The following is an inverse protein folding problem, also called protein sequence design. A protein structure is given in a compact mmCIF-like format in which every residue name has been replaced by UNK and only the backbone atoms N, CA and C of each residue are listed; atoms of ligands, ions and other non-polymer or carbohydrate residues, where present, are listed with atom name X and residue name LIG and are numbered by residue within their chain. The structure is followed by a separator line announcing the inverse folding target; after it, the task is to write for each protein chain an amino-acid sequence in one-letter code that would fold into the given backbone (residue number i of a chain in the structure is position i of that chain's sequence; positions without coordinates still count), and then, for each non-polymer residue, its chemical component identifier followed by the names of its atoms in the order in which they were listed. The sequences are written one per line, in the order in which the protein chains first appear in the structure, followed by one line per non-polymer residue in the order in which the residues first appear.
data_IF_078714598447
#
_entry.id   IF_078714598447
#
_cell.length_a   1.000
_cell.length_b   1.000
_cell.length_c   1.000
_cell.angle_alpha   90.00
_cell.angle_beta   90.00
_cell.angle_gamma   90.00
#
_symmetry.space_group_name_H-M   'P 1'
#
loop_
_entity.id
_entity.type
_entity.pdbx_description
1 polymer ?
#
# COMPACT_ATOMS: atom_id res chain seq x y z
N UNK A 1 -24.20 -2.77 -4.02
CA UNK A 1 -23.96 -2.01 -5.52
C UNK A 1 -24.66 -1.93 -6.68
N UNK A 2 -24.93 -3.40 -6.95
CA UNK A 2 -25.16 -4.26 -8.57
C UNK A 2 -26.79 -3.81 -8.46
N UNK A 3 -27.65 -4.39 -7.50
CA UNK A 3 -29.13 -3.92 -7.19
C UNK A 3 -29.29 -2.15 -7.05
N UNK A 4 -28.60 -1.41 -6.99
CA UNK A 4 -28.86 -0.58 -6.73
C UNK A 4 -28.40 0.93 -7.87
N UNK A 5 -27.44 -0.21 -8.85
CA UNK A 5 -27.08 0.16 -10.11
C UNK A 5 -28.07 -0.32 -11.08
N UNK A 6 -29.09 -1.01 -10.80
CA UNK A 6 -29.75 -2.06 -11.68
C UNK A 6 -29.12 -2.77 -12.41
N UNK A 7 -27.97 -3.34 -12.19
CA UNK A 7 -27.27 -4.23 -13.22
C UNK A 7 -27.15 -5.74 -12.57
N UNK A 8 -26.55 -6.41 -13.56
CA UNK A 8 -26.30 -8.00 -12.93
C UNK A 8 -25.67 -7.84 -12.13
N UNK A 9 -24.99 -9.37 -11.20
CA UNK A 9 -24.66 -9.13 -9.65
C UNK A 9 -22.78 -9.22 -10.08
N UNK A 10 -22.82 -9.80 -11.57
CA UNK A 10 -21.15 -10.29 -12.18
C UNK A 10 -21.00 -8.88 -12.86
N UNK A 11 -19.75 -7.97 -12.56
CA UNK A 11 -18.67 -7.06 -12.58
C UNK A 11 -17.88 -7.80 -13.93
N UNK A 12 -17.61 -7.41 -14.90
CA UNK A 12 -16.75 -7.34 -16.22
C UNK A 12 -15.45 -6.74 -15.93
N UNK A 13 -14.79 -6.55 -16.25
CA UNK A 13 -13.94 -5.71 -16.64
C UNK A 13 -13.18 -6.48 -17.99
N UNK A 14 -12.63 -5.26 -18.68
CA UNK A 14 -12.53 -5.42 -19.83
C UNK A 14 -10.94 -5.26 -19.90
N UNK A 15 -10.04 -6.12 -20.69
CA UNK A 15 -8.60 -6.60 -20.40
C UNK A 15 -8.05 -5.63 -21.96
N UNK A 16 -8.83 -4.83 -22.41
CA UNK A 16 -8.46 -4.07 -23.53
C UNK A 16 -9.51 -2.84 -23.87
N UNK A 17 -9.66 -1.83 -24.09
CA UNK A 17 -10.09 -0.82 -24.83
C UNK A 17 -11.35 -1.66 -25.18
N UNK A 18 -12.76 -1.23 -25.14
CA UNK A 18 -13.95 -2.13 -25.59
C UNK A 18 -14.58 -1.23 -26.68
N UNK A 19 -14.45 0.31 -27.14
CA UNK A 19 -15.55 1.64 -27.70
C UNK A 19 -14.72 2.89 -27.10
N UNK A 20 -15.18 3.30 -28.05
CA UNK A 20 -15.24 4.91 -28.21
C UNK A 20 -16.04 5.30 -26.75
N UNK A 21 -15.85 6.65 -26.74
CA UNK A 21 -16.32 7.30 -25.74
C UNK A 21 -17.18 6.54 -24.10
N UNK A 22 -16.34 5.78 -23.78
CA UNK A 22 -16.15 5.58 -22.27
C UNK A 22 -14.49 6.03 -22.13
N UNK A 23 -14.53 7.64 -21.31
CA UNK A 23 -13.32 8.12 -20.60
C UNK A 23 -13.51 7.95 -19.72
N UNK A 24 -12.51 7.53 -18.34
CA UNK A 24 -12.36 7.15 -17.35
C UNK A 24 -12.75 8.33 -16.74
N UNK A 25 -13.75 8.14 -15.38
CA UNK A 25 -14.09 9.13 -14.16
C UNK A 25 -12.80 10.07 -14.05
N UNK A 26 -12.65 11.11 -14.05
CA UNK A 26 -11.10 11.60 -13.52
C UNK A 26 -11.78 11.71 -11.96
N UNK A 27 -10.41 11.49 -11.60
CA UNK A 27 -10.54 11.21 -9.76
C UNK A 27 -9.93 12.66 -9.38
N UNK A 28 -10.61 12.95 -8.66
CA UNK A 28 -10.28 14.14 -7.79
C UNK A 28 -9.01 14.07 -6.81
N UNK A 29 -7.95 14.37 -7.18
CA UNK A 29 -6.57 13.93 -6.23
C UNK A 29 -6.04 15.22 -5.01
N UNK A 30 -6.77 16.27 -5.41
CA UNK A 30 -7.05 17.14 -4.47
C UNK A 30 -7.10 16.76 -2.33
N UNK A 31 -8.03 16.08 -2.42
CA UNK A 31 -8.69 15.47 -1.34
C UNK A 31 -7.48 14.44 -0.91
N UNK A 32 -6.50 14.03 -1.83
CA UNK A 32 -5.38 12.73 -1.30
C UNK A 32 -4.00 13.46 -1.27
N UNK A 33 -3.63 13.65 -0.02
CA UNK A 33 -2.81 14.06 0.41
C UNK A 33 -1.59 13.31 -0.24
N UNK A 34 -0.17 13.57 -0.69
CA UNK A 34 1.10 12.92 -1.08
C UNK A 34 2.05 12.68 -0.54
N UNK A 35 1.85 12.41 1.10
CA UNK A 35 3.01 12.52 1.85
C UNK A 35 4.21 11.32 1.80
N UNK A 36 5.13 11.68 0.76
CA UNK A 36 6.30 10.48 0.85
C UNK A 36 6.88 10.81 1.73
N UNK A 37 7.23 11.89 2.22
CA UNK A 37 8.14 12.06 3.37
C UNK A 37 8.36 11.22 4.70
N UNK A 38 6.29 11.74 5.23
CA UNK A 38 5.70 10.41 6.08
C UNK A 38 5.82 8.83 6.33
N UNK A 39 5.96 8.17 4.83
CA UNK A 39 6.04 7.44 4.38
C UNK A 39 7.65 6.82 4.56
N UNK A 40 8.66 7.51 3.79
CA UNK A 40 10.09 7.72 4.13
C UNK A 40 10.45 7.31 5.44
N UNK A 41 10.07 8.69 6.45
CA UNK A 41 10.16 8.37 7.75
C UNK A 41 9.84 7.16 8.80
N UNK A 42 8.66 6.83 8.40
CA UNK A 42 7.51 5.85 8.88
C UNK A 42 8.90 4.27 8.32
N UNK A 43 9.43 3.77 7.14
CA UNK A 43 9.66 3.05 6.51
C UNK A 43 11.26 2.85 7.56
N UNK A 44 11.96 3.88 7.33
CA UNK A 44 13.45 3.88 7.99
C UNK A 44 13.25 3.90 9.82
N UNK A 45 12.40 4.31 10.02
CA UNK A 45 12.36 4.07 11.38
C UNK A 45 11.97 2.59 12.03
N UNK A 46 11.02 2.17 10.77
CA UNK A 46 10.48 0.36 11.20
C UNK A 46 12.05 -0.12 11.00
N UNK A 47 12.71 -0.37 9.87
CA UNK A 47 14.12 -0.72 9.78
C UNK A 47 15.30 -0.31 10.40
N UNK A 48 15.06 0.87 11.38
CA UNK A 48 16.07 0.68 12.04
C UNK A 48 15.88 0.43 13.48
N UNK A 49 14.70 0.07 13.96
CA UNK A 49 14.06 -0.68 14.79
C UNK A 49 14.50 -1.98 15.42
N UNK A 50 14.02 -2.79 13.88
CA UNK A 50 14.77 -3.95 13.45
C UNK A 50 16.47 -4.27 13.42
N UNK A 51 16.82 -3.12 13.18
CA UNK A 51 18.04 -3.23 12.97
C UNK A 51 18.74 -3.08 14.57
N UNK A 52 18.20 -2.48 15.56
CA UNK A 52 18.71 -2.40 17.39
C UNK A 52 18.42 -3.43 17.27
N UNK A 53 17.04 -3.63 17.52
CA UNK A 53 16.84 -5.30 18.06
C UNK A 53 17.83 -6.52 17.80
N UNK A 54 17.87 -6.26 16.11
CA UNK A 54 18.70 -7.35 15.83
C UNK A 54 20.04 -7.64 16.33
N UNK A 55 20.72 -6.39 16.19
CA UNK A 55 21.95 -5.73 16.86
C UNK A 55 21.71 -6.22 18.51
N UNK A 56 20.49 -6.25 19.60
CA UNK A 56 20.95 -6.35 21.10
C UNK A 56 20.25 -8.11 21.09
N UNK A 57 19.38 -8.66 20.34
CA UNK A 57 19.42 -10.11 20.37
C UNK A 57 21.04 -11.12 19.73
N UNK A 58 21.92 -10.29 18.55
CA UNK A 58 23.15 -11.13 18.49
C UNK A 58 23.53 -11.12 19.72
N UNK A 59 24.11 -9.90 20.49
CA UNK A 59 24.71 -9.40 21.45
C UNK A 59 24.19 -10.41 22.66
N UNK A 60 22.98 -10.33 23.19
CA UNK A 60 22.66 -11.33 24.08
C UNK A 60 23.31 -12.66 24.12
N UNK A 61 22.92 -13.19 22.68
CA UNK A 61 23.25 -14.36 22.17
C UNK A 61 24.98 -14.53 22.35
N UNK A 62 25.81 -13.77 21.57
CA UNK A 62 27.27 -13.94 22.08
C UNK A 62 27.72 -13.51 23.41
N UNK A 63 26.64 -13.39 24.69
CA UNK A 63 27.45 -13.05 26.17
C UNK A 63 26.38 -14.12 26.88
N UNK A 64 26.09 -15.18 26.33
CA UNK A 64 25.73 -16.83 26.77
C UNK A 64 26.40 -17.82 26.43
N UNK A 65 26.88 -17.60 24.93
CA UNK A 65 28.26 -18.74 24.62
C UNK A 65 29.38 -18.57 24.79
N UNK A 66 29.96 -17.33 25.22
CA UNK A 66 31.33 -17.10 25.76
C UNK A 66 30.91 -17.26 27.65
#
# INVERSE_FOLDING_TARGET
MAALLKTEPTFIVAREPTGDGIEAMPVDTSSIPNDHWGYAITWFLLAAVWAVMTVALVWRIRRQTA
#
